data_IF_653270998270
#
_entry.id   IF_653270998270
#
_cell.length_a   1.000
_cell.length_b   1.000
_cell.length_c   1.000
_cell.angle_alpha   90.00
_cell.angle_beta   90.00
_cell.angle_gamma   90.00
#
_symmetry.space_group_name_H-M   'P 1'
#
loop_
_entity.id
_entity.type
_entity.pdbx_description
1 polymer ?
#
# COMPACT_ATOMS: atom_id res chain seq x y z
N UNK A 1 -5.74 -10.46 4.28
CA UNK A 1 -5.66 -11.78 5.08
C UNK A 1 -4.53 -12.41 4.12
N UNK A 2 -3.67 -11.92 3.23
CA UNK A 2 -2.62 -12.40 2.72
C UNK A 2 -1.34 -12.52 3.30
N UNK A 3 -0.85 -11.23 4.00
CA UNK A 3 0.01 -11.18 4.81
C UNK A 3 -0.26 -11.30 6.64
N UNK A 4 -0.78 -11.57 6.63
CA UNK A 4 -1.58 -12.25 8.33
C UNK A 4 -0.45 -10.84 9.36
N UNK A 5 -0.98 -9.34 9.00
CA UNK A 5 -0.35 -8.22 9.82
C UNK A 5 -0.93 -8.55 10.80
N UNK A 6 0.38 -8.55 12.08
CA UNK A 6 0.18 -8.64 13.19
C UNK A 6 -0.22 -7.30 14.31
N UNK A 7 -0.44 -7.20 14.84
CA UNK A 7 -0.70 -6.24 16.36
C UNK A 7 0.51 -6.11 16.85
N UNK A 8 1.27 -4.29 16.51
CA UNK A 8 2.46 -3.65 17.53
C UNK A 8 3.51 -4.53 16.03
N UNK A 9 2.72 -4.77 14.86
CA UNK A 9 4.18 -4.68 13.49
C UNK A 9 4.41 -3.10 13.43
N UNK A 10 5.81 -3.44 12.44
CA UNK A 10 6.28 -1.87 12.02
C UNK A 10 5.24 -2.45 10.73
N UNK A 11 4.53 -1.38 9.44
CA UNK A 11 4.49 -1.79 8.27
C UNK A 11 4.88 -0.72 7.41
N UNK A 12 5.69 -0.96 5.86
CA UNK A 12 5.69 0.21 5.13
C UNK A 12 4.68 -0.19 3.88
N UNK A 13 4.12 0.74 3.46
CA UNK A 13 3.42 1.08 2.02
C UNK A 13 3.62 1.93 1.08
N UNK A 14 4.31 1.22 0.28
CA UNK A 14 4.58 2.07 -1.24
C UNK A 14 3.19 2.11 -2.16
N UNK A 15 3.26 3.61 -2.21
CA UNK A 15 1.85 4.09 -2.99
C UNK A 15 0.98 4.04 -2.46
N UNK A 16 0.90 5.53 -2.19
CA UNK A 16 -0.36 5.36 -1.44
C UNK A 16 -1.97 6.59 -2.42
N UNK A 17 -2.40 5.13 -3.65
CA UNK A 17 -3.60 5.07 -4.47
C UNK A 17 -4.48 4.52 -3.24
N UNK A 18 -5.46 4.34 -4.08
CA UNK A 18 -7.15 3.22 -3.41
C UNK A 18 -6.99 2.30 -2.94
N UNK A 19 -5.79 1.66 -3.44
CA UNK A 19 -5.10 0.23 -2.87
C UNK A 19 -4.27 0.27 -1.74
N UNK A 20 -3.04 1.62 -1.55
CA UNK A 20 -2.62 1.50 -0.42
C UNK A 20 -3.06 2.32 0.76
N UNK A 21 -3.75 3.14 0.72
CA UNK A 21 -4.99 3.79 1.70
C UNK A 21 -5.97 2.50 2.40
N UNK A 22 -6.06 1.75 1.35
CA UNK A 22 -6.55 0.51 2.00
C UNK A 22 -6.03 -0.58 2.93
N UNK A 23 -4.84 -0.69 2.46
CA UNK A 23 -3.85 -1.29 3.27
C UNK A 23 -3.54 -0.70 4.40
N UNK A 24 -3.05 0.87 4.41
CA UNK A 24 -2.87 1.48 5.72
C UNK A 24 -4.21 1.37 6.79
N UNK A 25 -5.32 1.55 6.18
CA UNK A 25 -6.21 1.61 7.26
C UNK A 25 -6.31 -0.03 7.73
N UNK A 26 -6.39 -1.27 6.93
CA UNK A 26 -6.34 -2.28 7.06
C UNK A 26 -5.19 -3.05 8.15
N UNK A 27 -4.07 -2.44 8.03
CA UNK A 27 -2.74 -2.44 9.01
C UNK A 27 -3.45 -1.63 10.43
N UNK A 28 -3.77 -0.44 10.50
CA UNK A 28 -5.12 0.19 11.40
C UNK A 28 -6.05 -0.49 12.26
N UNK A 29 -6.13 -0.85 11.71
CA UNK A 29 -7.34 -2.05 12.00
C UNK A 29 -7.03 -3.07 13.06
N UNK A 30 -5.80 -3.79 12.63
CA UNK A 30 -5.66 -5.23 12.92
C UNK A 30 -4.87 -4.52 14.32
N UNK A 31 -4.02 -3.10 14.64
CA UNK A 31 -3.55 -3.01 15.64
C UNK A 31 -1.82 -2.86 15.25
N UNK A 32 -1.10 -2.52 14.12
CA UNK A 32 0.19 -2.01 13.51
C UNK A 32 0.42 -0.79 14.65
N UNK A 33 1.34 -1.15 14.97
CA UNK A 33 2.12 -0.04 15.63
C UNK A 33 2.60 1.09 14.65
N UNK A 34 3.21 0.73 13.71
CA UNK A 34 4.01 1.85 12.45
C UNK A 34 3.50 1.49 11.38
N UNK A 35 2.98 2.44 10.65
CA UNK A 35 2.62 2.27 9.37
C UNK A 35 2.96 3.46 8.97
N UNK A 36 3.94 3.64 7.33
CA UNK A 36 4.41 4.45 7.27
C UNK A 36 4.06 4.05 5.50
N UNK A 37 3.46 5.27 5.00
CA UNK A 37 3.38 5.79 3.70
C UNK A 37 4.49 6.23 2.73
N UNK A 38 4.84 5.13 1.95
CA UNK A 38 5.77 6.43 0.68
C UNK A 38 5.65 6.53 -0.28
N UNK A 39 4.73 7.68 -0.77
CA UNK A 39 4.90 8.41 -2.01
C UNK A 39 5.80 9.37 -2.81
N UNK A 40 5.45 9.82 -3.84
CA UNK A 40 6.10 10.95 -4.24
C UNK A 40 5.32 12.34 -4.50
N UNK A 41 4.02 12.10 -4.18
CA UNK A 41 3.04 13.56 -4.19
C UNK A 41 2.70 13.45 -2.54
N UNK A 42 3.01 14.36 -2.16
CA UNK A 42 2.83 15.51 -0.72
C UNK A 42 1.52 15.22 -0.18
N UNK A 43 0.91 16.00 -1.17
CA UNK A 43 -0.57 16.35 -1.15
C UNK A 43 -1.19 14.73 -0.92
N UNK A 44 -1.31 13.84 -0.89
CA UNK A 44 -1.33 12.64 -0.34
C UNK A 44 -1.58 12.23 1.23
N UNK A 45 -0.89 13.00 1.90
CA UNK A 45 0.05 12.86 3.05
C UNK A 45 -1.45 12.78 4.36
N UNK A 46 -2.09 14.11 4.25
CA UNK A 46 -3.23 13.78 4.80
C UNK A 46 -3.93 13.61 4.89
N UNK A 47 -4.68 12.49 3.49
CA UNK A 47 -5.67 11.33 3.38
C UNK A 47 -5.12 10.38 4.28
N UNK A 48 -3.84 9.97 4.10
CA UNK A 48 -3.42 8.74 4.52
C UNK A 48 -3.53 9.25 5.67
N UNK A 49 -3.02 10.20 6.46
CA UNK A 49 -3.13 10.32 8.15
C UNK A 49 -4.57 9.87 8.53
N UNK A 50 -5.68 10.26 7.87
CA UNK A 50 -7.04 9.56 8.28
C UNK A 50 -7.56 8.42 7.87
N UNK A 51 -6.25 7.88 7.13
CA UNK A 51 -6.69 6.21 7.35
C UNK A 51 -5.86 5.42 8.28
N UNK A 52 -4.98 6.26 8.72
CA UNK A 52 -4.10 5.85 10.22
C UNK A 52 -2.63 5.36 10.03
N UNK A 53 -2.20 6.26 8.81
CA UNK A 53 -0.85 5.99 8.52
C UNK A 53 -0.12 7.03 9.79
N UNK A 54 0.64 6.31 10.32
CA UNK A 54 2.12 7.25 11.41
C UNK A 54 2.95 7.99 10.71
N UNK A 55 3.67 7.67 9.63
CA UNK A 55 4.67 8.44 8.88
C UNK A 55 4.21 8.46 7.46
N UNK A 56 5.02 9.40 7.04
CA UNK A 56 4.96 9.92 5.63
C UNK A 56 6.72 10.05 4.90
N UNK A 57 6.81 9.41 4.21
CA UNK A 57 8.50 9.56 3.58
C UNK A 57 8.26 9.60 1.78
N UNK A 58 8.51 10.21 1.51
CA UNK A 58 8.79 11.05 0.13
C UNK A 58 10.41 10.63 -0.06
N UNK A 59 10.47 9.66 -1.09
CA UNK A 59 11.41 9.38 -1.25
C UNK A 59 12.63 10.32 -2.28
N UNK A 60 11.78 11.93 -2.03
CA UNK A 60 12.82 12.42 -2.89
C UNK A 60 13.43 13.30 -1.62
N UNK A 61 12.85 13.20 -0.41
CA UNK A 61 13.38 14.14 0.65
C UNK A 61 14.31 13.51 1.14
N UNK A 62 14.48 12.36 0.45
CA UNK A 62 16.26 11.49 1.37
C UNK A 62 17.05 11.76 1.13
N UNK A 63 18.09 12.08 1.62
CA UNK A 63 19.54 11.92 1.22
C UNK A 63 20.09 10.17 1.23
N UNK A 64 20.49 10.00 0.25
CA UNK A 64 20.45 8.66 -0.05
C UNK A 64 19.86 7.48 -0.26
N UNK A 65 20.34 6.16 0.02
CA UNK A 65 19.33 5.20 -0.35
C UNK A 65 17.70 5.08 0.60
N UNK A 66 16.81 5.09 -0.17
CA UNK A 66 15.41 4.71 0.75
C UNK A 66 15.70 3.60 1.60
N UNK A 67 16.16 2.34 0.94
CA UNK A 67 15.87 1.01 1.11
C UNK A 67 16.85 1.30 3.10
N UNK A 68 17.62 1.53 3.33
CA UNK A 68 18.59 2.18 4.08
C UNK A 68 17.81 2.63 5.36
N UNK A 69 17.37 3.84 4.58
CA UNK A 69 16.93 4.86 5.17
C UNK A 69 15.39 4.38 6.34
N UNK A 70 14.42 3.40 5.64
CA UNK A 70 13.05 2.52 6.08
C UNK A 70 13.70 1.56 6.95
N UNK A 71 14.81 0.39 6.75
CA UNK A 71 15.48 -0.18 7.75
C UNK A 71 15.69 0.38 8.81
N UNK A 72 16.86 1.33 8.95
CA UNK A 72 16.88 2.37 10.03
C UNK A 72 15.17 3.07 10.66
N UNK A 73 14.38 3.67 10.71
CA UNK A 73 13.16 4.09 10.53
C UNK A 73 12.19 3.18 11.46
N UNK A 74 12.69 2.00 10.89
CA UNK A 74 11.62 0.42 11.23
C UNK A 74 12.49 -0.08 12.18
N UNK A 75 13.70 0.00 12.78
CA UNK A 75 14.88 -0.53 13.70
C UNK A 75 14.97 -1.92 13.49
N UNK A 76 15.55 -1.71 12.40
CA UNK A 76 15.89 -2.84 11.73
C UNK A 76 15.64 -3.81 10.78
N UNK A 77 14.55 -2.86 9.89
CA UNK A 77 13.62 -3.20 8.79
C UNK A 77 11.95 -3.89 9.01
N UNK A 78 11.05 -3.22 8.37
CA UNK A 78 9.83 -3.58 8.53
C UNK A 78 9.52 -5.16 8.73
N UNK A 79 8.35 -5.21 9.62
CA UNK A 79 7.98 -7.10 9.54
C UNK A 79 6.87 -6.92 8.62
N UNK A 80 6.29 -6.23 7.93
CA UNK A 80 5.68 -6.42 6.93
C UNK A 80 5.83 -4.39 5.99
N UNK A 81 5.62 -5.31 3.99
CA UNK A 81 5.83 -4.03 3.24
C UNK A 81 4.67 -4.56 2.35
N UNK A 82 4.33 -3.60 1.32
CA UNK A 82 3.25 -3.54 0.74
C UNK A 82 3.60 -2.87 -0.57
N UNK A 83 3.74 -3.38 -1.24
CA UNK A 83 4.03 -2.50 -2.64
C UNK A 83 2.60 -2.29 -3.29
N UNK A 84 2.13 -1.31 -3.97
CA UNK A 84 0.65 -0.82 -4.67
C UNK A 84 0.59 -0.19 -5.49
N UNK A 85 1.90 -0.13 -6.38
CA UNK A 85 2.34 1.00 -7.36
C UNK A 85 2.17 0.04 -9.06
N UNK A 86 3.03 -1.17 -9.09
CA UNK A 86 3.21 -1.61 -9.96
C UNK A 86 4.32 -1.46 -10.50
N UNK A 87 5.58 -1.42 -9.88
CA UNK A 87 7.04 -1.01 -10.39
C UNK A 87 8.01 -2.13 -9.81
N UNK A 88 8.61 -2.73 -10.51
CA UNK A 88 9.52 -3.66 -10.38
C UNK A 88 10.76 -3.37 -9.40
N UNK A 89 11.33 -2.18 -9.80
CA UNK A 89 12.13 -1.26 -8.54
C UNK A 89 11.18 -1.19 -6.93
N UNK A 90 10.61 -0.47 -6.96
CA UNK A 90 9.66 -0.72 -5.59
C UNK A 90 9.23 -2.02 -5.41
N UNK A 91 8.66 -2.97 -6.12
CA UNK A 91 8.55 -4.18 -5.51
C UNK A 91 10.17 -4.93 -4.92
N UNK A 92 11.21 -4.44 -5.38
CA UNK A 92 12.46 -4.96 -4.62
C UNK A 92 12.60 -4.09 -3.46
N UNK A 93 12.57 -2.85 -3.69
CA UNK A 93 12.56 -1.90 -2.54
C UNK A 93 12.30 -2.37 -1.07
N UNK A 94 10.67 -3.09 -1.43
CA UNK A 94 9.59 -3.37 -0.61
C UNK A 94 9.99 -4.90 0.46
N UNK A 95 10.47 -5.86 -0.63
CA UNK A 95 11.30 -6.46 -0.03
C UNK A 95 12.86 -6.23 0.42
N UNK A 96 13.17 -5.86 0.05
CA UNK A 96 15.04 -5.14 0.95
C UNK A 96 14.85 -4.48 2.13
N UNK A 97 13.48 -3.55 1.97
CA UNK A 97 13.45 -3.23 3.42
C UNK A 97 12.58 -3.48 4.51
N UNK A 98 12.03 -5.08 4.51
CA UNK A 98 11.88 -5.72 5.38
C UNK A 98 12.65 -6.08 6.23
N UNK A 99 12.42 -6.53 7.53
CA UNK A 99 13.58 -7.64 8.76
C UNK A 99 13.85 -8.84 7.84
N UNK A 100 15.34 -8.95 8.26
CA UNK A 100 16.09 -10.07 8.19
C UNK A 100 15.38 -11.49 8.93
N UNK A 101 15.03 -12.52 8.48
CA UNK A 101 14.58 -13.21 10.06
C UNK A 101 13.22 -13.91 9.37
N UNK A 102 12.15 -12.73 9.26
CA UNK A 102 10.84 -13.28 9.35
C UNK A 102 10.00 -11.98 8.25
N UNK A 103 10.77 -10.96 7.63
CA UNK A 103 9.55 -9.84 7.22
C UNK A 103 9.12 -10.52 6.19
N UNK A 104 7.82 -9.93 5.72
CA UNK A 104 7.16 -10.87 4.58
C UNK A 104 6.66 -9.25 3.24
N UNK A 105 6.76 -9.61 2.50
CA UNK A 105 6.91 -8.04 1.42
C UNK A 105 5.85 -8.84 0.54
N UNK A 106 4.68 -8.26 0.34
CA UNK A 106 3.74 -8.37 -0.76
C UNK A 106 3.43 -6.88 -1.59
N UNK A 107 3.46 -8.04 -3.17
CA UNK A 107 3.16 -7.69 -4.08
C UNK A 107 1.85 -7.46 -4.66
N UNK A 108 1.14 -6.37 -4.90
CA UNK A 108 -0.05 -6.07 -4.73
C UNK A 108 -0.15 -5.38 -6.45
N UNK A 109 0.66 -4.49 -6.44
CA UNK A 109 0.42 -3.26 -7.57
C UNK A 109 0.83 -4.56 -8.61
N UNK A 110 0.44 -4.34 -9.90
CA UNK A 110 0.18 -4.65 -11.41
C UNK A 110 1.77 -4.14 -12.29
N UNK A 111 2.23 -4.45 -12.05
CA UNK A 111 3.78 -4.25 -13.68
C UNK A 111 3.06 -4.42 -14.58
N UNK A 112 4.23 -3.54 -15.73
CA UNK A 112 3.46 -3.85 -17.12
C UNK A 112 4.08 -5.33 -17.82
N UNK A 113 3.58 -5.30 -18.48
CA UNK A 113 3.94 -7.11 -19.27
C UNK A 113 5.09 -7.12 -20.04
N UNK A 114 5.84 -8.34 -19.43
CA UNK A 114 7.22 -8.66 -19.89
C UNK A 114 8.06 -8.28 -19.01
N UNK A 115 7.10 -7.40 -18.08
CA UNK A 115 8.79 -6.76 -16.99
C UNK A 115 9.05 -7.66 -15.52
N UNK A 116 10.11 -8.13 -15.60
CA UNK A 116 10.45 -9.04 -14.40
C UNK A 116 10.88 -8.59 -13.15
N UNK A 117 10.94 -9.17 -12.07
CA UNK A 117 11.26 -8.49 -10.50
C UNK A 117 12.81 -9.25 -10.52
N UNK A 118 13.56 -9.14 -9.53
CA UNK A 118 14.90 -9.49 -9.60
C UNK A 118 15.54 -9.06 -8.26
N UNK A 119 15.78 -10.04 -7.50
CA UNK A 119 16.55 -9.29 -5.80
C UNK A 119 18.07 -10.20 -5.68
N UNK A 120 18.82 -9.81 -4.97
CA UNK A 120 19.93 -11.01 -4.84
C UNK A 120 19.22 -12.09 -3.90
N UNK A 121 19.86 -13.54 -4.41
CA UNK A 121 19.57 -14.71 -3.48
C UNK A 121 19.11 -14.53 -1.84
N UNK A 122 20.77 -13.76 -1.51
CA UNK A 122 20.90 -13.41 -0.26
C UNK A 122 19.50 -12.84 0.24
N UNK A 123 18.27 -12.33 -0.44
CA UNK A 123 17.72 -11.54 0.42
C UNK A 123 16.66 -12.14 0.85
N UNK A 124 16.33 -13.41 -0.03
CA UNK A 124 15.56 -14.65 0.78
C UNK A 124 15.84 -15.52 1.63
N UNK A 125 17.53 -15.84 1.04
CA UNK A 125 17.99 -17.06 2.39
C UNK A 125 18.15 -16.35 3.68
N UNK A 126 18.30 -15.34 3.92
CA UNK A 126 18.22 -14.24 5.24
C UNK A 126 16.98 -14.56 5.81
N UNK A 127 15.36 -15.29 5.51
CA UNK A 127 14.86 -15.80 5.78
C UNK A 127 13.44 -14.17 5.09
N UNK A 128 13.54 -13.99 4.48
CA UNK A 128 12.57 -12.46 4.12
C UNK A 128 11.10 -13.72 3.26
N UNK A 129 10.19 -13.09 3.23
CA UNK A 129 9.44 -13.52 2.01
C UNK A 129 8.94 -12.92 1.54
N UNK A 130 9.07 -13.21 0.39
CA UNK A 130 8.53 -12.38 -0.99
C UNK A 130 6.85 -13.08 -1.65
N UNK A 131 5.87 -12.55 -1.35
CA UNK A 131 4.83 -13.38 -2.11
C UNK A 131 4.05 -12.05 -2.50
N UNK A 132 2.75 -12.58 -3.84
CA UNK A 132 2.09 -11.96 -4.06
C UNK A 132 0.22 -12.25 -3.52
N UNK A 133 -0.62 -10.85 -4.00
CA UNK A 133 -1.67 -11.62 -3.36
C UNK A 133 -3.01 -11.48 -4.93
N UNK A 134 -4.13 -12.04 -5.02
CA UNK A 134 -5.02 -11.94 -5.63
C UNK A 134 -5.94 -11.63 -5.07
N UNK A 135 -6.73 -10.36 -5.54
CA UNK A 135 -8.03 -10.28 -4.73
C UNK A 135 -7.70 -10.28 -2.97
N UNK A 136 -6.82 -9.94 -2.76
CA UNK A 136 -6.23 -9.40 -1.55
C UNK A 136 -6.32 -10.66 -0.52
N UNK A 137 -6.41 -11.47 -1.00
CA UNK A 137 -6.65 -13.38 -0.64
C UNK A 137 -8.06 -13.61 0.14
N UNK A 138 -8.73 -12.73 -0.63
CA UNK A 138 -10.35 -12.83 0.29
C UNK A 138 -11.42 -14.14 -0.44
N UNK A 139 -11.92 -14.22 0.57
CA UNK A 139 -12.97 -15.59 0.26
C UNK A 139 -14.15 -14.89 -0.07
N UNK A 140 -14.37 -14.15 -1.43
CA UNK A 140 -15.10 -13.11 -1.83
C UNK A 140 -16.36 -13.59 -1.22
N UNK A 141 -16.97 -14.55 -1.48
CA UNK A 141 -18.55 -14.49 -0.99
C UNK A 141 -18.96 -14.41 0.44
N UNK A 142 -18.22 -14.77 0.83
CA UNK A 142 -18.27 -14.57 2.99
C UNK A 142 -17.33 -13.39 3.07
N UNK A 143 -16.22 -12.31 2.82
CA UNK A 143 -15.67 -11.71 3.03
C UNK A 143 -15.79 -9.91 2.40
N UNK A 144 -16.33 -10.46 1.08
CA UNK A 144 -17.09 -9.07 1.08
C UNK A 144 -18.42 -8.87 1.47
N UNK A 145 -19.61 -9.51 2.05
CA UNK A 145 -20.36 -9.29 2.83
C UNK A 145 -19.50 -8.62 3.96
N UNK A 146 -19.19 -9.42 4.77
CA UNK A 146 -18.56 -8.55 6.14
C UNK A 146 -17.46 -7.31 5.96
N UNK A 147 -16.81 -6.92 4.80
CA UNK A 147 -16.38 -5.74 4.57
C UNK A 147 -17.69 -5.00 4.34
N UNK A 148 -18.54 -5.00 4.29
CA UNK A 148 -19.34 -3.91 3.82
C UNK A 148 -20.22 -3.89 5.30
N UNK A 149 -20.43 -5.18 6.01
CA UNK A 149 -20.57 -4.56 7.37
C UNK A 149 -19.68 -3.57 7.80
N UNK A 150 -18.23 -3.78 8.22
CA UNK A 150 -17.45 -3.42 8.45
C UNK A 150 -17.04 -1.57 8.43
N UNK A 151 -17.88 -1.49 7.06
CA UNK A 151 -17.84 -0.06 6.81
C UNK A 151 -19.83 0.46 7.02
N UNK A 152 -20.23 -0.27 7.26
CA UNK A 152 -22.02 0.40 7.48
C UNK A 152 -21.71 0.17 9.50
N UNK A 153 -20.89 -0.31 9.64
CA UNK A 153 -20.37 -0.07 11.11
C UNK A 153 -19.36 1.04 11.38
N UNK A 154 -18.88 1.65 10.23
CA UNK A 154 -18.09 2.98 10.53
C UNK A 154 -16.49 2.36 11.02
N UNK A 155 -16.28 1.16 11.15
CA UNK A 155 -15.09 0.44 11.01
C UNK A 155 -13.91 0.97 9.77
N UNK A 156 -14.42 1.57 8.91
CA UNK A 156 -13.48 1.33 7.51
C UNK A 156 -14.08 1.93 6.84
N UNK A 157 -13.31 3.42 6.55
CA UNK A 157 -13.36 4.92 5.50
C UNK A 157 -14.12 4.30 4.05
N UNK A 158 -14.76 4.38 3.27
CA UNK A 158 -14.29 4.21 1.68
C UNK A 158 -15.11 5.74 1.03
N UNK A 159 -15.52 6.35 1.91
CA UNK A 159 -16.31 7.87 0.91
C UNK A 159 -15.42 8.43 0.47
N UNK A 160 -14.15 8.56 1.89
CA UNK A 160 -12.84 9.42 1.72
C UNK A 160 -11.73 8.97 0.39
N UNK A 161 -12.06 7.95 -0.33
CA UNK A 161 -11.48 7.45 -1.13
C UNK A 161 -12.15 7.89 -2.60
N UNK A 162 -13.06 8.54 -2.65
CA UNK A 162 -14.02 9.33 -3.60
C UNK A 162 -13.70 10.62 -3.70
N UNK A 163 -12.94 11.21 -4.79
CA UNK A 163 -12.54 12.50 -4.58
C UNK A 163 -12.97 13.47 -5.69
N UNK A 164 -13.73 12.45 -6.92
CA UNK A 164 -14.34 13.22 -7.81
C UNK A 164 -15.44 12.07 -8.09
N UNK A 165 -16.47 13.06 -8.32
CA UNK A 165 -17.95 12.41 -9.23
C UNK A 165 -18.21 13.05 -10.37
N UNK A 166 -18.79 12.83 -11.35
CA UNK A 166 -19.19 13.24 -12.76
C UNK A 166 -19.66 12.65 -13.16
N UNK A 167 -20.82 12.91 -14.51
CA UNK A 167 -21.17 12.42 -15.54
C UNK A 167 -20.63 11.25 -16.17
N UNK A 168 -21.21 9.98 -17.11
CA UNK A 168 -20.57 9.93 -18.42
C UNK A 168 -19.61 10.56 -19.23
N UNK A 169 -20.47 12.07 -19.37
CA UNK A 169 -19.92 12.22 -20.51
C UNK A 169 -18.29 12.88 -20.36
N UNK A 170 -18.57 13.23 -19.16
CA UNK A 170 -16.49 13.60 -18.49
C UNK A 170 -16.00 12.11 -17.99
N UNK A 171 -16.02 10.89 -18.33
CA UNK A 171 -15.20 9.94 -17.89
C UNK A 171 -13.79 9.87 -18.55
N UNK A 172 -13.77 10.53 -19.46
CA UNK A 172 -11.97 10.92 -20.16
C UNK A 172 -11.20 12.12 -19.16
N UNK A 173 -12.05 12.70 -18.72
CA UNK A 173 -11.62 13.87 -17.44
C UNK A 173 -11.08 12.94 -16.26
N UNK A 174 -11.72 12.09 -15.63
CA UNK A 174 -11.77 11.08 -14.76
C UNK A 174 -10.20 10.09 -14.86
N UNK A 175 -10.01 9.60 -16.25
CA UNK A 175 -8.83 9.17 -16.92
C UNK A 175 -7.59 10.09 -17.09
N UNK A 176 -7.50 11.42 -17.00
CA UNK A 176 -6.91 12.66 -16.82
C UNK A 176 -6.63 12.74 -15.44
N UNK A 177 -7.44 12.68 -14.60
CA UNK A 177 -7.21 12.74 -13.56
C UNK A 177 -6.48 11.64 -12.72
N UNK A 178 -6.84 10.71 -13.48
CA UNK A 178 -5.83 9.44 -12.63
C UNK A 178 -4.67 9.41 -13.17
N UNK A 179 -4.40 9.89 -14.30
CA UNK A 179 -3.19 9.91 -14.66
C UNK A 179 -2.07 10.98 -14.44
N UNK A 180 -2.55 12.34 -13.95
CA UNK A 180 -1.70 13.31 -13.20
C UNK A 180 -1.83 12.88 -11.80
N UNK A 181 -2.24 11.72 -10.92
CA UNK A 181 -2.36 11.88 -9.74
C UNK A 181 -3.10 12.58 -8.66
N UNK A 182 -4.13 13.40 -9.38
CA UNK A 182 -4.75 14.36 -8.87
C UNK A 182 -6.33 13.39 -8.46
N UNK A 183 -6.51 12.16 -8.51
CA UNK A 183 -7.98 11.17 -8.41
C UNK A 183 -7.03 10.14 -7.51
N UNK A 184 -7.84 9.35 -6.16
CA UNK A 184 -7.34 8.58 -5.98
C UNK A 184 -8.64 7.79 -6.69
N UNK A 185 -9.95 8.05 -6.51
CA UNK A 185 -10.80 7.31 -7.61
C UNK A 185 -12.38 8.26 -7.95
N UNK A 186 -12.08 8.53 -9.27
CA UNK A 186 -13.70 9.07 -9.97
C UNK A 186 -14.59 7.99 -9.79
N UNK A 187 -16.06 8.44 -9.69
CA UNK A 187 -17.23 7.84 -9.71
C UNK A 187 -18.07 8.48 -10.86
N UNK A 188 -18.34 7.62 -11.54
CA UNK A 188 -19.53 8.17 -12.77
C UNK A 188 -21.01 8.15 -11.98
N UNK A 189 -21.44 8.63 -12.28
CA UNK A 189 -22.89 9.02 -11.97
C UNK A 189 -23.85 8.94 -13.09
N UNK A 190 -25.14 8.17 -12.94
CA UNK A 190 -25.90 8.31 -14.13
C UNK A 190 -27.03 8.94 -13.81
#
# INVERSE_FOLDING_TARGET
NTAKVEAGANVVVFGLGGIGLNVIQGAHMVGANRIIGVDLNPSKKSLAEKFGMTDFVNPKDIDGDLVAYLIELTDGGADYSFECIGSVNTMRQALECCHRGWGVSVIIGVAGAGQEISTRPFQLVTGRVWKGTAFGGAKSRTQVPQIVDWYMDGKINIDDLITHTMPLEDINEAFDLMHEGKSIRSVVVF
#
